data_IF_891062376121
#
_entry.id   IF_891062376121
#
_cell.length_a   1.000
_cell.length_b   1.000
_cell.length_c   1.000
_cell.angle_alpha   90.00
_cell.angle_beta   90.00
_cell.angle_gamma   90.00
#
_symmetry.space_group_name_H-M   'P 1'
#
loop_
_entity.id
_entity.type
_entity.pdbx_description
1 polymer ?
#
# COMPACT_ATOMS: atom_id res chain seq x y z
N UNK A 1 12.13 2.34 16.75
CA UNK A 1 10.70 2.59 16.37
C UNK A 1 11.65 3.62 14.98
N UNK A 2 10.06 2.94 14.21
CA UNK A 2 10.77 3.19 13.05
C UNK A 2 9.27 3.72 12.20
N UNK A 3 9.38 4.68 10.87
CA UNK A 3 8.35 5.27 10.29
C UNK A 3 8.59 4.85 9.25
N UNK A 4 7.14 4.71 8.46
CA UNK A 4 6.91 4.10 7.29
C UNK A 4 6.56 5.91 5.92
N UNK A 5 7.43 5.69 4.97
CA UNK A 5 7.30 6.46 4.39
C UNK A 5 7.12 6.31 2.68
N UNK A 6 5.98 5.61 2.11
CA UNK A 6 5.57 5.16 0.47
C UNK A 6 5.37 6.66 -0.39
N UNK A 7 5.85 6.65 -1.33
CA UNK A 7 5.65 7.93 -2.11
C UNK A 7 5.56 6.76 -3.75
N UNK A 8 4.62 7.34 -4.38
CA UNK A 8 4.23 6.89 -5.76
C UNK A 8 4.50 5.30 -5.99
N UNK A 9 3.71 4.59 -5.08
CA UNK A 9 4.11 3.21 -5.20
C UNK A 9 2.91 2.63 -6.13
N UNK A 10 3.96 2.08 -7.38
CA UNK A 10 3.02 1.27 -8.41
C UNK A 10 3.59 -0.56 -8.50
N UNK A 11 2.27 -0.61 -8.68
CA UNK A 11 2.40 -2.09 -9.12
C UNK A 11 1.87 -2.94 -10.13
N UNK A 12 2.67 -3.65 -11.14
CA UNK A 12 1.62 -4.37 -12.23
C UNK A 12 1.83 -5.47 -12.24
N UNK A 13 1.18 -6.78 -11.85
CA UNK A 13 1.61 -7.98 -12.77
C UNK A 13 1.06 -8.56 -13.90
N UNK A 14 1.63 -8.75 -15.33
CA UNK A 14 1.57 -8.38 -16.71
C UNK A 14 0.96 -7.15 -16.87
N UNK A 15 -0.24 -7.51 -17.24
CA UNK A 15 -1.05 -6.17 -18.24
C UNK A 15 -2.30 -5.70 -16.77
N UNK A 16 -1.89 -6.17 -15.88
CA UNK A 16 -2.99 -6.11 -14.89
C UNK A 16 -2.34 -4.85 -13.64
N UNK A 17 -2.40 -3.72 -14.02
CA UNK A 17 -2.20 -3.11 -12.81
C UNK A 17 -2.64 -2.66 -11.31
N UNK A 18 -2.19 -2.87 -10.27
CA UNK A 18 -2.82 -3.57 -9.08
C UNK A 18 -2.28 -2.42 -7.81
N UNK A 19 -1.66 -1.40 -8.22
CA UNK A 19 -0.99 -0.51 -7.28
C UNK A 19 -1.14 0.74 -8.33
N UNK A 20 -1.84 1.90 -8.09
CA UNK A 20 -1.78 3.11 -9.12
C UNK A 20 -1.28 4.02 -8.31
N UNK A 21 -0.11 4.34 -7.82
CA UNK A 21 0.70 5.37 -7.67
C UNK A 21 -0.23 5.59 -6.33
N UNK A 22 0.66 4.84 -5.13
CA UNK A 22 0.40 4.90 -3.67
C UNK A 22 1.06 6.18 -2.98
N UNK A 23 0.74 6.90 -2.13
CA UNK A 23 1.09 7.73 -1.53
C UNK A 23 0.69 7.40 0.58
N UNK A 24 1.79 7.12 1.41
CA UNK A 24 1.10 6.38 2.48
C UNK A 24 2.56 7.16 3.63
N UNK A 25 1.76 7.31 4.56
CA UNK A 25 2.88 7.66 5.91
C UNK A 25 2.11 6.99 7.08
N UNK A 26 2.98 5.88 7.77
CA UNK A 26 3.27 5.93 8.71
C UNK A 26 3.68 6.17 9.71
N UNK A 27 3.19 6.95 10.95
CA UNK A 27 4.00 6.91 12.23
C UNK A 27 4.49 6.09 12.97
N UNK A 28 5.56 6.88 13.61
CA UNK A 28 5.96 5.83 14.85
C UNK A 28 4.96 5.16 15.81
N UNK A 29 4.92 3.85 15.71
CA UNK A 29 3.38 3.20 17.00
C UNK A 29 2.40 3.75 16.89
N UNK A 30 2.24 3.96 15.10
CA UNK A 30 1.06 3.60 14.67
C UNK A 30 0.19 2.82 14.04
N UNK A 31 -0.87 2.67 14.40
CA UNK A 31 -1.61 1.19 14.45
C UNK A 31 -2.89 1.69 13.13
N UNK A 32 -2.55 1.07 12.25
CA UNK A 32 -3.01 1.26 10.89
C UNK A 32 -3.55 -0.11 10.43
N UNK A 33 -4.68 -0.25 9.77
CA UNK A 33 -5.63 -1.12 8.74
C UNK A 33 -5.92 -1.21 7.36
N UNK A 34 -5.85 -2.35 6.64
CA UNK A 34 -5.92 -1.86 5.54
C UNK A 34 -7.55 -2.45 4.76
N UNK A 35 -8.90 -1.58 4.48
CA UNK A 35 -9.96 -2.06 4.48
C UNK A 35 -10.31 -1.76 2.96
N UNK A 36 -11.09 -3.46 2.87
CA UNK A 36 -11.48 -2.77 1.08
C UNK A 36 -11.78 -4.21 0.53
N UNK A 37 -12.24 -4.17 -0.44
CA UNK A 37 -12.92 -5.52 -1.31
C UNK A 37 -11.75 -6.65 -2.11
N UNK A 38 -12.07 -7.95 -2.00
CA UNK A 38 -10.72 -9.29 -2.45
C UNK A 38 -10.70 -8.36 -3.90
N UNK A 39 -9.16 -8.41 -3.84
CA UNK A 39 -8.41 -7.89 -5.20
C UNK A 39 -7.80 -6.81 -5.39
N UNK A 40 -8.26 -5.67 -4.25
CA UNK A 40 -8.10 -4.50 -4.40
C UNK A 40 -6.53 -3.89 -3.69
N UNK A 41 -5.78 -5.09 -3.94
CA UNK A 41 -4.13 -4.81 -3.91
C UNK A 41 -3.29 -4.73 -2.07
N UNK A 42 -4.26 -4.77 -1.08
CA UNK A 42 -4.23 -4.60 0.18
C UNK A 42 -3.00 -5.65 0.49
N UNK A 43 -2.62 -6.99 -0.17
CA UNK A 43 -2.04 -7.91 0.59
C UNK A 43 -0.91 -8.16 -0.66
N UNK A 44 -0.72 -7.06 -1.66
CA UNK A 44 -0.17 -6.62 -2.19
C UNK A 44 1.23 -5.40 -1.76
N UNK A 45 0.56 -4.64 -0.95
CA UNK A 45 0.79 -3.39 -0.73
C UNK A 45 1.61 -3.49 1.04
N UNK A 46 1.09 -4.90 1.95
CA UNK A 46 1.64 -4.85 3.00
C UNK A 46 2.99 -6.24 2.22
#
# INVERSE_FOLDING_TARGET
MATLDLQGITKSFGSAQVLHGIDLAIRDKEFVVFVGPSGCGKSTLL
#
